data_IF_373899964810
#
_entry.id   IF_373899964810
#
_cell.length_a   1.000
_cell.length_b   1.000
_cell.length_c   1.000
_cell.angle_alpha   90.00
_cell.angle_beta   90.00
_cell.angle_gamma   90.00
#
_symmetry.space_group_name_H-M   'P 1'
#
loop_
_entity.id
_entity.type
_entity.pdbx_description
1 polymer ?
#
# COMPACT_ATOMS: atom_id res chain seq x y z
N UNK A 1 6.95 -50.94 25.18
CA UNK A 1 6.41 -50.63 23.88
C UNK A 1 6.01 -49.16 24.26
N UNK A 2 7.11 -48.50 23.44
CA UNK A 2 7.58 -47.23 22.87
C UNK A 2 5.79 -46.64 21.93
N UNK A 3 5.62 -45.36 22.06
CA UNK A 3 4.33 -44.99 21.55
C UNK A 3 4.91 -43.24 22.00
N UNK A 4 5.84 -42.78 20.64
CA UNK A 4 5.95 -41.57 20.42
C UNK A 4 5.24 -40.98 19.55
N UNK A 5 5.00 -39.66 20.04
CA UNK A 5 3.69 -38.58 19.50
C UNK A 5 4.70 -37.86 17.71
N UNK A 6 3.65 -37.77 17.10
CA UNK A 6 3.86 -37.74 15.89
C UNK A 6 3.76 -35.78 15.60
N UNK A 7 4.72 -35.05 14.62
CA UNK A 7 4.42 -33.54 14.61
C UNK A 7 3.37 -32.98 14.11
N UNK A 8 2.70 -32.26 14.69
CA UNK A 8 1.56 -31.39 13.87
C UNK A 8 2.16 -30.86 12.53
N UNK A 9 2.24 -31.70 11.39
CA UNK A 9 1.77 -30.67 9.91
C UNK A 9 1.49 -29.20 10.12
N UNK A 10 2.18 -27.95 9.80
CA UNK A 10 2.17 -26.81 9.64
C UNK A 10 1.64 -26.23 8.22
N UNK A 11 0.22 -26.94 8.06
CA UNK A 11 -0.46 -26.40 6.99
C UNK A 11 0.03 -24.32 6.48
N UNK A 12 -0.02 -24.85 5.62
CA UNK A 12 0.19 -24.14 3.89
C UNK A 12 0.05 -22.05 4.96
N UNK A 13 0.80 -21.63 4.74
CA UNK A 13 0.84 -20.27 5.08
C UNK A 13 0.01 -19.74 3.92
N UNK A 14 -1.15 -18.65 5.02
CA UNK A 14 -2.13 -17.95 4.51
C UNK A 14 -1.57 -16.66 3.93
N UNK A 15 -1.99 -16.33 2.88
CA UNK A 15 -1.47 -14.72 2.14
C UNK A 15 -1.28 -14.05 3.27
N UNK A 16 0.12 -13.71 3.86
CA UNK A 16 0.14 -12.21 4.91
C UNK A 16 -0.23 -10.77 3.69
N UNK A 17 -1.52 -10.63 4.43
CA UNK A 17 -1.73 -9.10 4.14
C UNK A 17 -0.52 -8.20 4.37
N UNK A 18 -0.08 -7.95 3.24
CA UNK A 18 1.26 -6.70 3.19
C UNK A 18 0.92 -5.62 4.04
N UNK A 19 1.36 -5.46 5.06
CA UNK A 19 1.37 -4.31 5.50
C UNK A 19 1.30 -3.06 5.01
N UNK A 20 0.41 -1.61 5.41
CA UNK A 20 0.27 -0.72 4.87
C UNK A 20 1.75 0.20 4.60
N UNK A 21 1.91 0.67 3.71
CA UNK A 21 3.38 1.64 3.35
C UNK A 21 3.33 2.99 4.51
N UNK A 22 4.54 2.64 4.68
CA UNK A 22 5.00 3.93 6.14
C UNK A 22 4.80 5.18 5.61
N UNK A 23 4.58 5.38 4.17
CA UNK A 23 5.19 7.07 3.64
C UNK A 23 4.12 6.89 1.99
N UNK A 24 3.96 8.11 1.65
CA UNK A 24 3.94 8.03 0.26
C UNK A 24 5.02 7.60 -0.88
N UNK A 25 6.32 8.47 -0.20
CA UNK A 25 7.61 7.67 -0.45
C UNK A 25 7.39 6.33 -0.74
N UNK A 26 7.57 5.70 -0.04
CA UNK A 26 7.55 4.48 0.27
C UNK A 26 7.00 3.30 -0.90
N UNK A 27 5.46 3.80 -0.86
CA UNK A 27 4.35 3.36 -1.85
C UNK A 27 4.76 3.34 -2.97
N UNK A 28 5.53 4.51 -3.27
CA UNK A 28 6.01 4.85 -4.97
C UNK A 28 7.13 4.07 -4.89
N UNK A 29 7.94 4.19 -4.51
CA UNK A 29 9.22 3.16 -4.32
C UNK A 29 8.79 1.63 -4.39
N UNK A 30 7.84 1.29 -3.79
CA UNK A 30 7.27 -0.13 -3.81
C UNK A 30 6.42 -0.31 -5.14
N UNK A 31 5.65 0.82 -5.75
CA UNK A 31 5.32 0.47 -7.22
C UNK A 31 6.22 0.79 -8.30
N UNK A 32 6.89 1.49 -8.05
CA UNK A 32 8.08 1.40 -8.79
C UNK A 32 8.86 0.28 -9.61
N UNK A 33 9.42 -0.66 -8.51
CA UNK A 33 9.87 -1.94 -8.41
C UNK A 33 8.88 -2.79 -8.80
N UNK A 34 7.30 -2.50 -8.66
CA UNK A 34 6.79 -3.77 -8.96
C UNK A 34 6.50 -3.36 -10.83
N UNK A 35 6.14 -2.36 -10.88
CA UNK A 35 6.48 -1.83 -12.33
C UNK A 35 7.81 -2.65 -13.38
N UNK A 36 8.41 -2.31 -13.14
CA UNK A 36 9.93 -2.49 -13.27
C UNK A 36 10.04 -4.03 -13.44
N UNK A 37 9.71 -4.82 -12.12
CA UNK A 37 9.16 -6.53 -12.27
C UNK A 37 8.51 -6.79 -13.46
N UNK A 38 7.45 -6.27 -13.66
CA UNK A 38 6.43 -6.73 -14.74
C UNK A 38 6.79 -6.37 -16.30
N UNK A 39 7.29 -5.24 -16.32
CA UNK A 39 8.06 -4.68 -17.69
C UNK A 39 8.82 -5.57 -17.79
N UNK A 40 10.00 -5.88 -16.82
CA UNK A 40 11.02 -7.27 -16.98
C UNK A 40 11.06 -8.54 -17.96
N UNK A 41 9.66 -8.98 -17.53
CA UNK A 41 8.99 -10.11 -17.84
C UNK A 41 9.21 -11.44 -17.17
N UNK A 42 10.48 -11.21 -15.76
CA UNK A 42 10.75 -12.10 -15.12
C UNK A 42 9.56 -12.83 -14.04
N UNK A 43 8.19 -12.25 -14.26
CA UNK A 43 7.47 -12.75 -13.56
C UNK A 43 6.88 -14.05 -13.39
N UNK A 44 6.80 -14.92 -13.02
CA UNK A 44 5.71 -15.94 -13.21
C UNK A 44 4.15 -15.49 -13.18
N UNK A 45 3.40 -16.04 -13.88
CA UNK A 45 2.19 -16.00 -13.64
C UNK A 45 1.07 -15.98 -12.63
N UNK A 46 1.51 -16.72 -12.01
CA UNK A 46 0.48 -17.18 -10.17
C UNK A 46 1.39 -15.69 -9.49
N UNK A 47 2.24 -15.08 -9.52
CA UNK A 47 2.85 -13.75 -9.12
C UNK A 47 2.42 -12.58 -10.00
N UNK A 48 1.95 -12.45 -11.16
CA UNK A 48 1.35 -11.12 -12.25
C UNK A 48 0.35 -10.87 -11.25
N UNK A 49 -0.83 -11.47 -10.47
CA UNK A 49 -1.95 -11.05 -10.04
C UNK A 49 -1.40 -10.79 -8.63
N UNK A 50 -0.64 -10.96 -8.06
CA UNK A 50 -0.67 -10.52 -6.53
C UNK A 50 0.09 -9.37 -6.55
N UNK A 51 0.81 -9.32 -8.20
CA UNK A 51 1.88 -7.68 -8.07
C UNK A 51 0.86 -6.51 -8.62
N UNK A 52 -0.07 -7.23 -8.98
CA UNK A 52 -1.76 -6.32 -9.99
C UNK A 52 -1.74 -5.88 -8.60
N UNK A 53 -2.53 -7.16 -7.96
CA UNK A 53 -3.32 -6.45 -6.79
C UNK A 53 -2.66 -5.37 -5.63
N UNK A 54 -1.22 -5.62 -5.33
CA UNK A 54 -0.44 -4.77 -4.15
C UNK A 54 -0.28 -3.66 -4.65
N UNK A 55 -0.21 -3.39 -6.28
CA UNK A 55 0.10 -2.09 -7.22
C UNK A 55 -0.95 -1.41 -6.71
N UNK A 56 -2.76 -2.06 -6.96
CA UNK A 56 -3.71 -1.40 -6.90
C UNK A 56 -3.54 -0.79 -5.35
N UNK A 57 -3.44 -1.59 -4.42
CA UNK A 57 -3.33 -0.92 -3.04
C UNK A 57 -2.36 0.22 -2.89
N UNK A 58 -1.39 -0.06 -3.54
CA UNK A 58 -0.68 1.43 -3.45
C UNK A 58 -0.79 2.46 -3.79
N UNK A 59 -1.65 2.45 -4.95
CA UNK A 59 -2.21 3.35 -5.99
C UNK A 59 -3.50 3.88 -4.77
N UNK A 60 -4.33 3.28 -4.40
CA UNK A 60 -4.95 3.71 -3.83
C UNK A 60 -4.50 4.30 -2.42
N UNK A 61 -3.89 4.20 -1.59
CA UNK A 61 -3.07 4.85 -0.59
C UNK A 61 -2.68 5.93 -1.01
N UNK A 62 -1.71 6.06 -1.99
CA UNK A 62 -1.22 7.27 -2.80
C UNK A 62 -2.29 8.49 -3.02
N UNK A 63 -3.29 7.86 -3.78
CA UNK A 63 -4.44 8.77 -3.90
C UNK A 63 -5.02 9.19 -2.93
N UNK A 64 -5.31 9.15 -1.47
CA UNK A 64 -5.91 8.82 -0.15
C UNK A 64 -4.48 10.10 0.36
N UNK A 65 -3.90 10.00 0.36
CA UNK A 65 -2.45 10.54 0.71
C UNK A 65 -2.83 12.00 0.14
N UNK A 66 -2.68 12.15 -1.29
CA UNK A 66 -2.87 14.05 -1.53
C UNK A 66 -4.02 14.03 -1.97
N UNK A 67 -5.17 13.49 -1.54
CA UNK A 67 -6.36 14.41 -1.48
C UNK A 67 -6.70 14.71 -0.02
N UNK A 68 -5.69 13.97 1.26
CA UNK A 68 -5.63 14.35 2.12
C UNK A 68 -5.19 15.84 2.60
N UNK A 69 -3.81 16.25 1.74
CA UNK A 69 -3.18 17.48 1.64
C UNK A 69 -3.96 18.37 0.69
N UNK A 70 -4.84 17.81 -0.33
CA UNK A 70 -5.16 18.76 -1.08
C UNK A 70 -6.49 19.65 -0.18
N UNK A 71 -7.29 18.80 0.64
CA UNK A 71 -7.99 19.16 1.95
C UNK A 71 -7.70 20.02 2.64
N UNK A 72 -6.70 19.24 3.26
CA UNK A 72 -5.95 20.62 4.23
C UNK A 72 -5.02 21.97 3.41
N UNK A 73 -5.25 22.11 2.24
CA UNK A 73 -4.56 23.01 1.18
C UNK A 73 -6.11 23.86 1.56
N UNK A 74 -6.67 23.28 0.70
CA UNK A 74 -8.50 23.77 1.02
C UNK A 74 -8.63 25.04 2.10
N UNK A 75 -8.48 24.05 3.38
CA UNK A 75 -9.10 24.76 4.59
C UNK A 75 -7.87 25.91 5.04
N UNK A 76 -6.71 25.85 4.54
CA UNK A 76 -5.97 26.42 5.07
C UNK A 76 -6.21 28.38 3.96
N UNK A 77 -6.33 27.92 2.77
CA UNK A 77 -6.76 28.60 1.50
C UNK A 77 -8.00 29.57 2.78
N UNK A 78 -9.02 28.54 2.52
CA UNK A 78 -10.64 29.65 3.08
C UNK A 78 -9.91 29.67 4.19
N UNK A 79 -9.32 29.83 5.65
CA UNK A 79 -9.14 30.14 6.60
C UNK A 79 -8.21 31.82 6.57
N UNK A 80 -7.34 31.59 5.59
CA UNK A 80 -6.59 32.94 4.67
C UNK A 80 -7.82 33.92 4.76
N UNK A 81 -8.92 33.32 3.87
CA UNK A 81 -9.68 34.01 2.65
C UNK A 81 -10.81 34.80 4.08
N UNK A 82 -11.00 34.20 5.31
CA UNK A 82 -11.82 34.75 6.00
C UNK A 82 -11.41 36.05 6.48
N UNK A 83 -12.27 36.99 5.83
CA UNK A 83 -11.68 38.56 6.23
C UNK A 83 -11.44 38.81 7.56
N UNK A 84 -10.85 39.24 7.76
CA UNK A 84 -10.38 40.60 9.12
C UNK A 84 -11.88 41.77 8.55
N UNK A 85 -12.97 41.18 8.71
CA UNK A 85 -14.24 42.28 8.41
C UNK A 85 -14.86 42.74 10.08
N UNK A 86 -13.84 42.07 10.95
CA UNK A 86 -14.62 42.80 12.25
C UNK A 86 -13.17 43.78 12.07
N UNK A 87 -13.05 45.30 11.91
CA UNK A 87 -12.42 46.16 12.63
C UNK A 87 -12.74 47.07 12.05
#
# INVERSE_FOLDING_TARGET
MARSPSPPSRSAAAPVAADPPPSYEAALAELDTLVSGLESGQWPLDRLLDGYRRGAELLAYCREQLQAVEQQVQVLEADQLKPWKDA
#
